data_IF_141972439766
#
_entry.id   IF_141972439766
#
_cell.length_a   1.000
_cell.length_b   1.000
_cell.length_c   1.000
_cell.angle_alpha   90.00
_cell.angle_beta   90.00
_cell.angle_gamma   90.00
#
_symmetry.space_group_name_H-M   'P 1'
#
loop_
_entity.id
_entity.type
_entity.pdbx_description
1 polymer ?
#
# COMPACT_ATOMS: atom_id res chain seq x y z
N UNK A 1 37.10 -3.10 -20.02
CA UNK A 1 35.37 -3.45 -20.08
C UNK A 1 35.14 -4.01 -21.25
N UNK A 2 34.73 -5.46 -20.16
CA UNK A 2 34.22 -6.56 -20.87
C UNK A 2 33.35 -5.97 -22.35
N UNK A 3 33.57 -6.72 -23.33
CA UNK A 3 32.61 -5.97 -25.01
C UNK A 3 31.74 -6.20 -24.13
N UNK A 4 30.97 -4.80 -24.67
CA UNK A 4 29.38 -4.95 -24.43
C UNK A 4 28.87 -5.32 -25.85
N UNK A 5 27.94 -7.18 -25.47
CA UNK A 5 27.55 -7.97 -26.59
C UNK A 5 26.73 -6.87 -27.37
N UNK A 6 27.06 -6.90 -28.82
CA UNK A 6 25.98 -5.94 -29.49
C UNK A 6 24.67 -6.01 -29.38
N UNK A 7 23.92 -4.80 -29.45
CA UNK A 7 22.34 -4.28 -28.54
C UNK A 7 21.98 -5.23 -30.03
N UNK A 8 21.19 -5.97 -29.70
CA UNK A 8 20.28 -6.76 -30.67
C UNK A 8 19.41 -5.32 -31.06
N UNK A 9 18.33 -5.13 -32.16
CA UNK A 9 17.65 -3.87 -32.55
C UNK A 9 16.34 -3.78 -31.09
N UNK A 10 16.29 -2.67 -30.68
CA UNK A 10 15.03 -2.39 -30.11
C UNK A 10 13.86 -3.18 -30.45
N UNK A 11 13.39 -3.90 -30.10
CA UNK A 11 11.76 -4.27 -30.80
C UNK A 11 11.00 -3.61 -29.78
N UNK A 12 10.16 -2.74 -30.30
CA UNK A 12 9.05 -1.77 -29.65
C UNK A 12 7.65 -2.82 -29.15
N UNK A 13 7.10 -2.79 -28.16
CA UNK A 13 5.79 -3.79 -27.43
C UNK A 13 4.79 -3.30 -27.25
N UNK A 14 5.13 -2.28 -28.26
CA UNK A 14 3.98 -1.27 -28.70
C UNK A 14 2.75 -1.65 -29.46
N UNK A 15 3.00 -2.99 -30.43
CA UNK A 15 2.28 -3.35 -31.07
C UNK A 15 1.68 -5.23 -30.71
N UNK A 16 0.84 -6.09 -31.25
CA UNK A 16 0.85 -6.96 -31.02
C UNK A 16 1.63 -7.66 -31.66
N UNK A 17 2.26 -8.74 -31.62
CA UNK A 17 3.01 -9.22 -32.27
C UNK A 17 2.32 -10.74 -32.63
N UNK A 18 2.44 -10.79 -34.14
CA UNK A 18 1.17 -11.84 -35.15
C UNK A 18 1.60 -13.25 -34.49
N UNK A 19 2.67 -13.60 -33.70
CA UNK A 19 3.30 -14.98 -33.73
C UNK A 19 3.87 -15.23 -32.10
N UNK A 20 3.23 -14.09 -31.23
CA UNK A 20 3.22 -14.18 -30.01
C UNK A 20 2.50 -15.19 -29.53
N UNK A 21 2.88 -16.05 -28.31
CA UNK A 21 2.06 -17.13 -27.37
C UNK A 21 1.66 -16.75 -25.85
N UNK A 22 0.91 -14.77 -26.33
CA UNK A 22 0.09 -14.80 -24.62
C UNK A 22 -0.38 -15.02 -24.35
N UNK A 23 -0.19 -15.95 -23.11
CA UNK A 23 -1.41 -16.38 -21.96
C UNK A 23 -2.13 -15.49 -21.24
N UNK A 24 -3.37 -15.77 -21.53
CA UNK A 24 -4.25 -14.47 -21.39
C UNK A 24 -4.58 -14.83 -19.64
N UNK A 25 -4.94 -13.70 -19.15
CA UNK A 25 -5.16 -13.28 -17.74
C UNK A 25 -6.81 -13.36 -18.01
N UNK A 26 -7.25 -14.61 -17.14
CA UNK A 26 -8.55 -14.56 -16.72
C UNK A 26 -9.24 -14.27 -15.25
N UNK A 27 -9.12 -12.81 -15.45
CA UNK A 27 -9.08 -11.98 -13.90
C UNK A 27 -10.25 -12.68 -12.83
N UNK A 28 -10.18 -12.93 -11.86
CA UNK A 28 -11.20 -13.52 -10.98
C UNK A 28 -11.41 -14.81 -11.22
N UNK A 29 -10.31 -15.83 -12.05
CA UNK A 29 -11.06 -16.77 -12.02
C UNK A 29 -10.17 -17.64 -10.66
N UNK A 30 -11.04 -18.78 -9.77
CA UNK A 30 -10.80 -19.41 -8.61
C UNK A 30 -9.75 -20.79 -9.05
N UNK A 31 -9.80 -20.87 -10.19
CA UNK A 31 -8.08 -21.98 -10.56
C UNK A 31 -6.80 -20.98 -10.85
N UNK A 32 -6.30 -21.11 -10.40
CA UNK A 32 -4.77 -20.55 -10.92
C UNK A 32 -4.60 -20.62 -12.37
N UNK A 33 -4.50 -22.38 -12.39
CA UNK A 33 -4.17 -22.47 -13.77
C UNK A 33 -5.12 -22.39 -14.78
N UNK A 34 -6.29 -21.87 -14.71
CA UNK A 34 -7.27 -21.58 -15.63
C UNK A 34 -7.02 -19.92 -15.36
N UNK A 35 -6.81 -19.61 -14.55
CA UNK A 35 -6.94 -18.01 -14.58
C UNK A 35 -5.44 -17.36 -15.65
N UNK A 36 -4.31 -18.28 -15.07
CA UNK A 36 -3.08 -17.88 -15.78
C UNK A 36 -2.00 -16.95 -15.14
N UNK A 37 -0.66 -17.18 -15.20
CA UNK A 37 0.51 -16.41 -14.27
C UNK A 37 0.25 -14.81 -14.62
N UNK A 38 0.99 -13.59 -13.79
CA UNK A 38 1.30 -12.34 -14.10
C UNK A 38 2.56 -12.88 -14.72
N UNK A 39 2.89 -12.28 -16.00
CA UNK A 39 4.04 -12.44 -16.94
C UNK A 39 4.42 -11.45 -17.53
N UNK A 40 5.43 -10.48 -16.69
CA UNK A 40 6.02 -9.22 -17.03
C UNK A 40 7.78 -9.33 -17.48
N UNK A 41 7.70 -10.09 -18.09
CA UNK A 41 8.98 -10.86 -18.98
C UNK A 41 9.26 -9.50 -19.74
N UNK A 42 11.45 -9.24 -19.79
CA UNK A 42 11.92 -8.30 -20.11
C UNK A 42 12.53 -9.11 -21.29
N UNK A 43 12.90 -10.15 -21.67
CA UNK A 43 13.85 -10.91 -21.77
C UNK A 43 13.38 -11.79 -23.22
N UNK A 44 11.82 -12.47 -23.10
CA UNK A 44 11.16 -13.09 -23.97
C UNK A 44 9.80 -12.81 -24.36
N UNK A 45 9.62 -11.30 -24.92
CA UNK A 45 8.40 -10.30 -25.17
C UNK A 45 7.36 -11.07 -25.81
N UNK A 46 7.30 -11.84 -26.17
CA UNK A 46 6.77 -13.38 -26.67
C UNK A 46 5.71 -13.56 -25.34
N UNK A 47 6.06 -13.82 -24.43
CA UNK A 47 5.49 -14.19 -23.21
C UNK A 47 4.60 -13.41 -22.49
N UNK A 48 4.87 -11.65 -22.50
CA UNK A 48 4.75 -10.90 -21.81
C UNK A 48 3.37 -10.68 -22.24
N UNK A 49 2.52 -10.87 -21.12
CA UNK A 49 1.05 -10.59 -20.93
C UNK A 49 0.38 -9.33 -19.79
N UNK A 50 1.39 -8.57 -19.50
CA UNK A 50 0.83 -7.44 -18.94
C UNK A 50 1.80 -6.16 -19.48
N UNK A 51 1.10 -5.35 -18.92
CA UNK A 51 1.60 -3.52 -19.25
C UNK A 51 2.20 -3.28 -18.13
N UNK A 52 3.64 -2.62 -18.29
CA UNK A 52 5.01 -2.35 -17.47
C UNK A 52 5.52 -3.40 -17.03
N UNK A 53 6.82 -3.59 -16.01
CA UNK A 53 7.54 -4.35 -15.32
C UNK A 53 7.57 -4.69 -13.43
N UNK A 54 8.07 -5.83 -13.86
CA UNK A 54 8.30 -6.09 -12.28
C UNK A 54 8.78 -5.28 -11.13
N UNK A 55 9.16 -5.42 -10.19
CA UNK A 55 9.95 -4.40 -9.26
C UNK A 55 9.25 -2.92 -9.19
N UNK A 56 7.94 -2.98 -9.46
CA UNK A 56 7.89 -1.21 -9.40
C UNK A 56 8.57 -0.21 -9.47
N UNK A 57 8.58 0.66 -8.77
CA UNK A 57 9.21 2.07 -8.67
C UNK A 57 10.71 1.68 -8.23
N UNK A 58 11.18 0.36 -8.42
CA UNK A 58 12.55 -0.22 -8.09
C UNK A 58 12.78 -0.33 -9.80
N UNK A 59 11.98 -0.66 -10.55
CA UNK A 59 12.54 -1.19 -12.19
C UNK A 59 13.48 -0.06 -12.75
N UNK A 60 13.47 1.16 -12.05
CA UNK A 60 14.59 1.86 -13.38
C UNK A 60 15.80 2.04 -12.38
N UNK A 61 15.61 1.35 -11.58
CA UNK A 61 17.39 1.08 -10.95
C UNK A 61 17.92 0.13 -11.82
N UNK A 62 16.77 -0.99 -11.64
CA UNK A 62 17.55 -2.44 -12.46
C UNK A 62 17.49 -1.88 -14.05
N UNK A 63 16.89 -0.63 -14.86
CA UNK A 63 17.44 -1.05 -15.85
C UNK A 63 19.02 0.19 -16.17
N UNK A 64 19.09 1.26 -15.18
CA UNK A 64 20.14 1.42 -14.59
C UNK A 64 21.17 0.45 -14.57
N UNK A 65 21.22 -0.42 -13.96
CA UNK A 65 22.31 -1.30 -13.22
C UNK A 65 22.70 -2.52 -14.40
N UNK A 66 21.53 -2.83 -15.42
CA UNK A 66 22.00 -3.45 -16.91
C UNK A 66 22.20 -2.34 -17.45
N UNK A 67 21.97 -0.91 -17.94
CA UNK A 67 22.82 -0.11 -18.77
C UNK A 67 24.17 0.59 -18.36
N UNK A 68 24.60 -0.09 -16.91
CA UNK A 68 25.87 0.23 -16.52
C UNK A 68 26.61 -1.24 -16.54
N UNK A 69 26.13 -2.50 -16.92
CA UNK A 69 26.82 -3.74 -17.38
C UNK A 69 26.71 -3.83 -15.86
N UNK A 70 26.51 -3.84 -14.67
CA UNK A 70 26.18 -4.32 -13.22
C UNK A 70 25.44 -5.43 -13.23
N UNK A 71 24.37 -5.49 -13.87
CA UNK A 71 23.31 -6.94 -14.32
C UNK A 71 23.24 -6.98 -15.40
N UNK A 72 23.48 -8.29 -16.22
CA UNK A 72 23.22 -8.73 -17.23
C UNK A 72 21.45 -8.75 -18.14
N UNK A 73 21.57 -7.97 -19.19
CA UNK A 73 20.01 -8.08 -19.87
C UNK A 73 18.81 -9.06 -19.54
N UNK A 74 19.64 -10.26 -19.83
CA UNK A 74 19.11 -11.58 -19.29
C UNK A 74 19.06 -12.17 -18.28
N UNK A 75 19.74 -11.66 -17.58
CA UNK A 75 19.82 -11.84 -15.94
C UNK A 75 18.12 -12.86 -15.61
N UNK A 76 18.11 -13.82 -15.22
CA UNK A 76 17.26 -14.60 -14.16
C UNK A 76 17.68 -14.56 -12.97
N UNK A 77 16.06 -14.15 -11.94
CA UNK A 77 16.67 -14.41 -10.78
C UNK A 77 16.08 -15.92 -10.12
N UNK A 78 17.25 -16.47 -9.38
CA UNK A 78 17.47 -17.62 -8.68
C UNK A 78 15.88 -17.27 -7.79
N UNK A 79 15.24 -18.07 -7.83
CA UNK A 79 14.18 -18.07 -7.04
C UNK A 79 13.92 -19.29 -6.23
N UNK A 80 14.89 -20.31 -6.31
CA UNK A 80 15.35 -21.55 -4.84
C UNK A 80 14.77 -20.96 -3.54
N UNK A 81 14.46 -21.67 -2.65
CA UNK A 81 14.52 -21.46 -1.86
C UNK A 81 13.74 -19.88 -1.38
N UNK A 82 12.83 -19.26 -1.58
CA UNK A 82 12.04 -18.19 -1.98
C UNK A 82 10.80 -18.13 -1.26
N UNK A 83 9.91 -19.56 -1.37
CA UNK A 83 8.44 -20.05 -1.11
C UNK A 83 8.14 -18.85 0.75
N UNK A 84 7.16 -18.78 0.50
CA UNK A 84 6.65 -17.90 1.69
C UNK A 84 6.79 -18.45 3.25
N UNK A 85 7.11 -17.76 3.85
CA UNK A 85 7.26 -18.07 5.35
C UNK A 85 6.30 -19.06 6.33
N UNK A 86 4.93 -18.36 5.28
CA UNK A 86 3.63 -18.66 6.11
C UNK A 86 2.61 -19.11 4.91
N UNK A 87 1.79 -19.55 4.46
CA UNK A 87 0.74 -19.37 3.63
C UNK A 87 -0.51 -18.47 4.33
N UNK A 88 -0.73 -17.91 2.87
CA UNK A 88 -2.41 -17.49 3.10
C UNK A 88 -3.72 -17.28 2.07
N UNK A 89 -4.66 -18.06 2.47
CA UNK A 89 -5.57 -17.96 1.46
C UNK A 89 -5.40 -19.52 0.92
N UNK A 90 -5.88 -19.82 -0.21
CA UNK A 90 -7.34 -19.44 -1.21
C UNK A 90 -8.18 -18.51 -0.37
N UNK A 91 -8.38 -17.22 -0.68
CA UNK A 91 -9.81 -17.21 -0.04
C UNK A 91 -10.73 -16.58 -0.68
N UNK A 92 -12.02 -16.55 -0.57
CA UNK A 92 -13.25 -16.49 -1.82
C UNK A 92 -12.75 -15.62 -2.59
N UNK A 93 -12.33 -14.23 -1.69
CA UNK A 93 -12.08 -13.07 -2.64
C UNK A 93 -11.13 -13.32 -3.87
N UNK A 94 -10.67 -14.03 -3.57
CA UNK A 94 -9.07 -14.35 -5.01
C UNK A 94 -10.10 -14.40 -5.81
N UNK A 95 -11.47 -15.13 -5.86
CA UNK A 95 -12.17 -15.36 -7.36
C UNK A 95 -13.01 -14.65 -7.68
N UNK A 96 -13.14 -13.44 -6.94
CA UNK A 96 -14.32 -12.39 -7.17
C UNK A 96 -13.85 -11.12 -8.29
N UNK A 97 -13.90 -10.99 -9.25
CA UNK A 97 -13.02 -10.39 -10.35
C UNK A 97 -12.86 -8.80 -9.90
N UNK A 98 -14.04 -8.28 -9.23
CA UNK A 98 -13.92 -6.89 -8.70
C UNK A 98 -13.82 -6.73 -7.24
N UNK A 99 -13.62 -7.80 -6.59
CA UNK A 99 -13.06 -7.94 -4.75
C UNK A 99 -11.83 -7.05 -4.82
N UNK A 100 -10.86 -7.73 -5.99
CA UNK A 100 -9.11 -7.67 -6.11
C UNK A 100 -8.89 -6.96 -7.11
N UNK A 101 -8.42 -5.31 -7.22
CA UNK A 101 -8.26 -5.26 -8.41
C UNK A 101 -7.06 -4.40 -8.86
N UNK A 102 -6.10 -4.43 -7.74
CA UNK A 102 -5.02 -3.72 -7.11
C UNK A 102 -3.58 -4.84 -7.04
N UNK A 103 -3.67 -5.33 -6.40
CA UNK A 103 -3.04 -6.76 -6.56
C UNK A 103 -3.34 -8.16 -7.02
N UNK A 104 -2.40 -8.67 -7.16
CA UNK A 104 -2.79 -10.10 -7.72
C UNK A 104 -2.76 -11.34 -6.49
N UNK A 105 -3.59 -11.96 -6.51
CA UNK A 105 -3.79 -12.88 -5.18
C UNK A 105 -3.40 -14.33 -4.92
N UNK A 106 -2.30 -14.75 -6.26
CA UNK A 106 -1.58 -15.86 -6.56
C UNK A 106 -0.17 -15.37 -6.59
N UNK A 107 -0.17 -14.03 -6.05
CA UNK A 107 1.33 -13.38 -6.26
C UNK A 107 2.83 -13.61 -5.22
N UNK A 108 1.63 -14.47 -4.21
CA UNK A 108 2.75 -14.82 -2.80
C UNK A 108 3.62 -16.47 -3.31
N UNK A 109 2.50 -16.91 -3.98
CA UNK A 109 2.91 -18.47 -4.67
C UNK A 109 2.49 -18.83 -6.05
N UNK A 110 3.10 -17.80 -6.42
CA UNK A 110 3.12 -17.55 -8.21
C UNK A 110 4.33 -18.94 -8.78
N UNK A 111 5.47 -18.88 -7.94
CA UNK A 111 6.65 -20.03 -8.80
C UNK A 111 6.05 -21.19 -8.68
N UNK A 112 5.54 -21.16 -7.48
CA UNK A 112 5.01 -22.63 -7.07
C UNK A 112 3.65 -23.43 -7.95
N UNK A 113 2.63 -22.64 -7.69
CA UNK A 113 1.44 -22.79 -8.64
C UNK A 113 1.57 -22.86 -9.89
N UNK A 114 2.81 -22.01 -10.61
CA UNK A 114 2.69 -22.16 -12.25
C UNK A 114 3.95 -23.06 -12.06
N UNK A 115 4.71 -23.55 -11.61
CA UNK A 115 5.82 -24.28 -11.74
C UNK A 115 5.88 -25.23 -12.56
N UNK A 116 4.69 -25.69 -13.40
CA UNK A 116 4.99 -26.29 -15.17
C UNK A 116 5.42 -25.20 -15.81
N UNK A 117 4.62 -23.97 -16.20
CA UNK A 117 4.94 -23.07 -17.20
C UNK A 117 6.76 -22.39 -16.54
N UNK A 118 7.17 -22.58 -15.37
CA UNK A 118 8.50 -21.82 -14.49
C UNK A 118 9.52 -23.23 -15.72
N UNK A 119 9.00 -24.08 -15.19
CA UNK A 119 9.78 -25.56 -15.89
C UNK A 119 10.00 -25.08 -18.04
N UNK A 120 8.88 -24.59 -18.29
CA UNK A 120 8.75 -24.29 -19.82
C UNK A 120 9.81 -23.01 -20.02
N UNK A 121 10.52 -22.48 -19.46
CA UNK A 121 11.27 -21.15 -19.23
C UNK A 121 10.43 -20.31 -19.15
N UNK A 122 9.25 -20.37 -18.82
CA UNK A 122 8.60 -18.98 -18.55
C UNK A 122 9.13 -18.19 -16.66
N UNK A 123 8.94 -17.24 -17.24
CA UNK A 123 9.66 -15.76 -15.90
C UNK A 123 8.80 -15.51 -15.66
N UNK A 124 8.04 -15.87 -14.55
CA UNK A 124 7.03 -15.83 -13.24
C UNK A 124 7.47 -15.80 -12.13
N UNK A 125 7.02 -13.99 -11.84
CA UNK A 125 7.54 -14.22 -10.61
C UNK A 125 6.98 -13.71 -9.71
N UNK A 126 7.03 -13.94 -8.23
CA UNK A 126 6.09 -13.30 -7.04
C UNK A 126 5.93 -12.21 -7.06
N UNK A 127 5.21 -11.62 -7.24
CA UNK A 127 4.50 -10.38 -6.72
C UNK A 127 4.31 -9.76 -5.33
N UNK A 128 3.94 -10.77 -4.53
CA UNK A 128 3.90 -10.80 -3.04
C UNK A 128 5.24 -11.80 -2.62
N UNK A 129 5.96 -11.03 -1.44
CA UNK A 129 6.91 -12.11 -0.60
C UNK A 129 6.50 -12.00 0.83
N UNK A 130 6.57 -13.02 1.94
CA UNK A 130 6.11 -13.38 2.72
C UNK A 130 6.87 -14.11 3.87
N UNK A 131 7.31 -13.18 4.88
CA UNK A 131 8.92 -13.54 6.13
C UNK A 131 8.16 -13.33 7.09
N UNK A 132 9.06 -13.79 8.43
CA UNK A 132 9.14 -13.54 9.58
C UNK A 132 9.84 -13.09 9.86
N UNK A 133 9.83 -11.80 10.95
CA UNK A 133 11.09 -11.49 11.64
C UNK A 133 10.43 -10.61 12.87
N UNK A 134 11.54 -10.15 13.70
CA UNK A 134 10.81 -9.34 14.72
C UNK A 134 10.88 -7.89 14.69
N UNK A 135 10.00 -6.65 14.96
CA UNK A 135 10.01 -5.58 14.67
C UNK A 135 10.38 -5.01 16.74
N UNK A 136 11.00 -3.86 16.70
CA UNK A 136 11.24 -3.48 17.81
C UNK A 136 11.08 -1.59 17.66
N UNK A 137 10.71 -0.97 18.11
CA UNK A 137 10.46 0.71 18.02
C UNK A 137 10.31 1.01 19.88
N UNK A 138 11.31 2.32 20.31
CA UNK A 138 11.34 2.80 21.14
C UNK A 138 10.39 2.92 22.12
N UNK A 139 8.82 3.17 21.35
CA UNK A 139 7.64 3.10 21.88
C UNK A 139 6.84 2.49 22.32
N UNK A 140 7.53 0.84 21.78
CA UNK A 140 7.12 0.28 22.13
C UNK A 140 7.64 -0.33 24.17
N UNK A 141 8.78 0.37 24.09
CA UNK A 141 9.38 -0.01 25.65
C UNK A 141 8.97 1.07 26.31
N UNK A 142 8.90 2.23 25.84
CA UNK A 142 7.72 3.42 26.51
C UNK A 142 6.28 2.68 26.90
N UNK A 143 5.66 2.01 26.63
CA UNK A 143 4.65 1.91 26.51
C UNK A 143 4.48 0.37 27.68
N UNK A 144 5.31 -0.61 27.62
CA UNK A 144 5.69 -1.64 28.52
C UNK A 144 5.81 -0.91 30.38
N UNK A 145 6.95 0.23 29.91
CA UNK A 145 7.25 1.15 31.07
C UNK A 145 6.48 1.57 31.81
N UNK A 146 5.63 1.89 30.81
CA UNK A 146 3.77 2.64 31.10
C UNK A 146 3.00 1.76 31.57
N UNK A 147 3.40 0.21 31.65
CA UNK A 147 2.60 -0.75 31.55
C UNK A 147 1.24 -0.95 30.64
N UNK A 148 0.77 0.04 29.36
CA UNK A 148 0.13 -0.59 28.59
C UNK A 148 0.01 -1.31 27.69
N UNK A 149 1.14 -2.13 27.30
CA UNK A 149 1.72 -3.45 27.24
C UNK A 149 2.38 -4.42 28.17
N UNK A 150 2.24 -5.52 28.10
CA UNK A 150 2.70 -6.61 29.06
C UNK A 150 3.78 -7.72 28.14
N UNK A 151 4.66 -7.77 27.98
CA UNK A 151 5.64 -8.63 27.56
C UNK A 151 4.66 -10.44 27.59
N UNK A 152 4.39 -11.17 26.92
CA UNK A 152 3.86 -12.33 26.82
C UNK A 152 5.11 -13.61 26.72
N UNK A 153 5.88 -13.15 26.12
CA UNK A 153 7.32 -14.27 25.67
C UNK A 153 7.26 -14.71 24.36
N UNK A 154 5.87 -14.37 23.70
CA UNK A 154 5.29 -14.87 22.52
C UNK A 154 5.26 -13.66 20.93
N UNK A 155 4.56 -13.31 21.24
CA UNK A 155 3.64 -12.10 20.61
C UNK A 155 5.28 -10.96 20.74
N UNK A 156 4.95 -9.98 22.35
CA UNK A 156 6.07 -9.24 22.73
C UNK A 156 6.83 -9.92 24.06
N UNK A 157 8.01 -9.48 23.15
CA UNK A 157 9.28 -9.92 24.12
C UNK A 157 9.36 -8.51 25.86
N UNK A 158 9.99 -8.97 26.27
CA UNK A 158 10.76 -7.65 27.79
C UNK A 158 11.09 -7.36 27.43
N UNK A 159 12.38 -7.51 26.03
CA UNK A 159 12.94 -6.36 25.28
C UNK A 159 12.59 -5.57 24.48
N UNK A 160 11.07 -5.32 24.43
CA UNK A 160 10.57 -4.93 23.21
C UNK A 160 10.32 -5.58 21.92
N UNK A 161 10.85 -6.41 21.72
CA UNK A 161 10.69 -6.98 20.54
C UNK A 161 9.11 -7.60 20.21
N UNK A 162 8.83 -7.48 18.86
CA UNK A 162 7.47 -7.89 18.59
C UNK A 162 7.51 -9.38 17.80
N UNK A 163 7.16 -10.33 17.70
CA UNK A 163 7.04 -10.97 16.69
C UNK A 163 5.75 -10.98 15.16
N UNK A 164 6.33 -10.94 14.25
CA UNK A 164 5.68 -10.60 13.28
C UNK A 164 5.59 -11.07 12.08
N UNK A 165 4.39 -11.81 11.30
CA UNK A 165 4.71 -12.10 9.64
C UNK A 165 4.60 -10.96 9.29
N UNK A 166 4.97 -10.48 7.90
CA UNK A 166 5.49 -9.60 7.09
C UNK A 166 4.95 -9.74 5.94
N UNK A 167 4.18 -9.42 5.08
CA UNK A 167 3.93 -9.61 3.53
C UNK A 167 4.27 -8.25 2.62
N UNK A 168 5.20 -8.26 1.84
CA UNK A 168 5.54 -7.30 0.67
C UNK A 168 4.86 -7.59 -0.60
N UNK A 169 3.94 -6.47 -0.81
CA UNK A 169 3.01 -6.54 -1.73
C UNK A 169 3.36 -5.45 -2.47
N UNK A 170 3.25 -5.99 -4.12
CA UNK A 170 3.82 -5.09 -5.41
C UNK A 170 2.54 -5.17 -5.80
N UNK A 171 2.04 -3.53 -6.53
CA UNK A 171 1.09 -3.36 -7.46
C UNK A 171 0.70 -4.09 -8.68
N UNK A 172 -0.11 -4.86 -8.76
CA UNK A 172 -0.56 -5.42 -9.94
C UNK A 172 -2.07 -5.26 -10.22
N UNK A 173 -2.42 -4.29 -11.55
CA UNK A 173 -4.04 -3.55 -11.50
C UNK A 173 -4.44 -4.23 -12.79
N UNK A 174 -5.62 -4.83 -12.46
CA UNK A 174 -6.50 -5.23 -13.45
C UNK A 174 -7.29 -3.85 -13.95
N UNK A 175 -6.91 -3.12 -15.05
CA UNK A 175 -7.54 -2.24 -15.61
C UNK A 175 -9.13 -2.45 -15.94
N UNK A 176 -9.98 -3.05 -16.48
CA UNK A 176 -10.96 -3.03 -16.52
C UNK A 176 -11.71 -2.75 -14.40
N UNK A 177 -11.07 -3.42 -13.74
CA UNK A 177 -11.64 -3.34 -12.31
C UNK A 177 -11.47 -2.15 -11.97
N UNK A 178 -10.38 -1.42 -12.22
CA UNK A 178 -10.11 -0.07 -11.75
C UNK A 178 -10.64 0.89 -12.24
N UNK A 179 -11.05 1.12 -13.63
CA UNK A 179 -11.87 1.52 -14.60
C UNK A 179 -13.16 1.86 -13.39
N UNK A 180 -13.78 0.27 -13.48
CA UNK A 180 -15.21 0.27 -13.09
C UNK A 180 -15.33 1.02 -11.36
N UNK A 181 -13.95 0.53 -10.67
CA UNK A 181 -14.20 1.21 -9.38
C UNK A 181 -13.98 2.62 -9.23
N UNK A 182 -13.53 3.73 -10.35
CA UNK A 182 -13.01 5.21 -10.31
C UNK A 182 -14.81 5.44 -11.09
N UNK A 183 -15.34 4.44 -11.51
CA UNK A 183 -16.72 5.44 -12.19
C UNK A 183 -16.08 5.43 -13.92
N UNK A 184 -15.81 5.41 -14.10
CA UNK A 184 -14.46 5.27 -15.58
C UNK A 184 -14.66 4.83 -16.90
N UNK A 185 -14.72 4.69 -17.73
CA UNK A 185 -14.49 3.81 -19.23
C UNK A 185 -12.96 3.38 -19.25
N UNK A 186 -12.29 1.95 -18.94
CA UNK A 186 -11.26 1.58 -19.20
C UNK A 186 -10.50 2.89 -20.62
N UNK A 187 -11.00 3.04 -21.69
CA UNK A 187 -10.21 4.09 -22.18
C UNK A 187 -9.79 5.20 -21.93
N UNK A 188 -10.85 5.70 -21.15
CA UNK A 188 -10.60 7.24 -20.20
C UNK A 188 -9.49 6.66 -19.08
N UNK A 189 -9.66 5.54 -18.76
CA UNK A 189 -8.11 5.39 -17.39
C UNK A 189 -7.11 5.15 -18.38
N UNK A 190 -7.35 4.11 -18.93
CA UNK A 190 -5.95 4.42 -20.05
C UNK A 190 -5.28 5.56 -20.87
N UNK A 191 -6.33 6.33 -21.31
CA UNK A 191 -5.82 7.43 -22.32
C UNK A 191 -5.09 8.64 -20.90
N UNK A 192 -5.79 9.02 -19.47
CA UNK A 192 -5.41 9.21 -18.77
C UNK A 192 -4.20 9.10 -17.80
N UNK A 193 -3.99 7.58 -17.84
CA UNK A 193 -2.45 7.21 -17.24
C UNK A 193 -1.35 7.13 -18.61
N UNK A 194 -1.82 7.10 -19.46
CA UNK A 194 -0.48 7.59 -20.68
C UNK A 194 -0.11 9.22 -20.86
N UNK A 195 -1.56 9.79 -20.78
CA UNK A 195 -1.20 11.46 -21.05
C UNK A 195 -0.83 12.22 -19.95
N UNK A 196 -0.90 11.27 -18.87
CA UNK A 196 -0.55 12.42 -17.29
C UNK A 196 0.76 11.59 -17.02
N UNK A 197 1.28 10.59 -17.27
CA UNK A 197 2.74 9.95 -17.33
C UNK A 197 3.99 10.33 -18.63
N UNK A 198 3.21 10.98 -18.96
CA UNK A 198 4.21 12.04 -20.11
C UNK A 198 4.49 10.86 -20.95
N UNK A 199 3.31 9.84 -21.26
CA UNK A 199 3.65 8.91 -22.56
C UNK A 199 4.48 7.80 -21.89
N UNK A 200 4.32 7.81 -20.78
CA UNK A 200 4.77 6.22 -20.30
C UNK A 200 4.06 4.88 -20.90
N UNK A 201 4.46 3.94 -20.94
CA UNK A 201 3.74 2.66 -21.43
C UNK A 201 3.08 3.16 -23.03
N UNK A 202 3.24 2.82 -23.89
CA UNK A 202 2.11 2.81 -24.99
C UNK A 202 1.25 2.22 -25.26
N UNK A 203 1.85 0.65 -24.62
CA UNK A 203 0.56 -0.69 -24.56
C UNK A 203 -0.49 -0.14 -24.21
N UNK A 204 -0.66 1.22 -23.01
CA UNK A 204 -2.01 1.48 -22.24
C UNK A 204 -2.78 1.89 -23.55
N UNK A 205 -2.67 2.71 -24.73
CA UNK A 205 -3.07 3.11 -25.95
C UNK A 205 -3.16 1.89 -27.14
N UNK A 206 -2.33 0.96 -27.07
CA UNK A 206 -1.76 0.29 -28.56
C UNK A 206 -2.20 -1.35 -28.21
N UNK A 207 -2.08 -1.55 -26.86
CA UNK A 207 -2.21 -3.06 -26.49
C UNK A 207 -3.61 -3.54 -25.77
N UNK A 208 -4.79 -3.08 -25.94
CA UNK A 208 -6.17 -3.32 -25.72
C UNK A 208 -6.45 -4.89 -25.32
N UNK A 209 -5.09 -5.77 -25.80
CA UNK A 209 -5.19 -7.10 -25.19
C UNK A 209 -4.70 -7.59 -23.93
N UNK A 210 -4.12 -6.22 -23.39
CA UNK A 210 -3.69 -6.65 -22.16
C UNK A 210 -4.10 -5.59 -20.99
N UNK A 211 -5.06 -6.42 -19.95
CA UNK A 211 -5.68 -6.08 -19.45
C UNK A 211 -5.12 -5.62 -17.80
N UNK A 212 -3.82 -6.28 -17.69
CA UNK A 212 -3.08 -6.02 -16.61
C UNK A 212 -1.74 -5.17 -16.60
N UNK A 213 -1.78 -4.37 -15.54
CA UNK A 213 -0.80 -3.26 -15.24
C UNK A 213 0.13 -3.44 -13.96
N UNK A 214 1.38 -3.31 -14.44
CA UNK A 214 2.28 -3.00 -13.17
C UNK A 214 2.87 -1.90 -13.07
N UNK A 215 2.25 -0.89 -12.17
CA UNK A 215 2.82 0.25 -12.56
C UNK A 215 3.69 0.79 -11.47
N UNK A 216 4.49 1.48 -11.97
CA UNK A 216 6.01 2.27 -10.99
C UNK A 216 5.66 2.66 -9.95
N UNK A 217 4.69 2.51 -9.10
CA UNK A 217 4.34 3.35 -8.06
C UNK A 217 4.76 2.66 -6.20
N UNK A 218 4.57 2.91 -5.60
CA UNK A 218 5.07 2.38 -3.89
C UNK A 218 4.18 1.38 -3.54
N UNK A 219 4.72 -0.05 -3.45
CA UNK A 219 3.74 -1.21 -2.80
C UNK A 219 3.21 -0.37 -1.64
N UNK A 220 3.10 -1.91 -0.45
CA UNK A 220 2.08 -2.09 0.58
C UNK A 220 2.99 -2.93 1.45
N UNK A 221 3.04 -2.71 2.78
CA UNK A 221 3.88 -3.85 3.52
C UNK A 221 2.27 -3.84 4.44
N UNK A 222 2.56 -5.50 4.43
CA UNK A 222 1.62 -5.81 5.80
C UNK A 222 2.17 -6.43 7.21
N UNK A 223 1.81 -5.98 7.93
CA UNK A 223 2.71 -6.89 9.39
C UNK A 223 1.16 -7.54 10.39
N UNK A 224 1.40 -8.81 10.55
CA UNK A 224 0.68 -9.79 11.16
C UNK A 224 1.52 -9.99 12.44
N UNK A 225 0.24 -9.66 13.75
CA UNK A 225 0.16 -9.38 14.52
C UNK A 225 -0.48 -10.76 15.52
N UNK A 226 0.23 -11.86 15.92
CA UNK A 226 -0.60 -13.26 16.65
C UNK A 226 -0.76 -14.20 15.37
N UNK A 227 -1.70 -15.00 15.85
CA UNK A 227 -2.14 -16.32 14.59
C UNK A 227 -2.52 -15.73 13.88
N UNK A 228 -2.40 -15.88 12.82
CA UNK A 228 -2.89 -15.37 11.09
C UNK A 228 -4.01 -16.36 10.55
N UNK A 229 -4.25 -17.36 10.83
CA UNK A 229 -5.41 -18.41 10.41
C UNK A 229 -6.55 -17.58 11.10
N UNK A 230 -6.49 -16.97 12.26
CA UNK A 230 -7.75 -16.21 12.85
C UNK A 230 -8.19 -15.12 11.95
N UNK A 231 -7.69 -14.72 11.20
CA UNK A 231 -7.63 -13.00 10.38
C UNK A 231 -8.55 -13.15 10.03
N UNK A 232 -9.19 -14.41 8.98
CA UNK A 232 -10.10 -14.56 8.13
C UNK A 232 -11.41 -14.62 9.03
N UNK A 233 -11.33 -15.37 9.66
CA UNK A 233 -12.37 -15.55 11.31
C UNK A 233 -12.96 -14.47 11.61
N UNK A 234 -14.90 -14.12 11.40
CA UNK A 234 -15.24 -13.10 11.63
C UNK A 234 -16.05 -13.08 13.08
N UNK A 235 -15.72 -14.07 13.84
CA UNK A 235 -15.78 -14.57 15.32
C UNK A 235 -14.83 -13.96 16.10
N UNK A 236 -13.61 -13.83 16.01
CA UNK A 236 -12.34 -13.72 16.32
C UNK A 236 -11.70 -12.29 16.18
N UNK A 237 -11.54 -11.32 17.39
CA UNK A 237 -11.23 -10.43 17.62
C UNK A 237 -10.38 -9.96 16.48
N UNK A 238 -10.42 -8.84 16.06
CA UNK A 238 -9.34 -8.58 15.12
C UNK A 238 -9.38 -6.81 14.94
N UNK A 239 -8.14 -6.25 15.11
CA UNK A 239 -7.31 -4.93 15.04
C UNK A 239 -7.09 -4.97 13.81
N UNK A 240 -7.50 -3.53 13.30
CA UNK A 240 -6.76 -3.29 11.99
C UNK A 240 -6.31 -2.03 12.02
N UNK A 241 -5.05 -1.54 11.43
CA UNK A 241 -4.82 0.04 11.12
C UNK A 241 -4.22 -0.35 9.43
N UNK A 242 -4.64 0.50 9.11
CA UNK A 242 -4.13 0.80 7.33
C UNK A 242 -3.87 2.67 7.53
N UNK A 243 -2.42 2.27 7.29
CA UNK A 243 -1.07 3.36 7.67
C UNK A 243 -0.86 4.00 5.69
N UNK A 244 -0.93 5.26 5.70
CA UNK A 244 -0.31 5.88 4.32
C UNK A 244 1.03 5.85 5.12
N UNK A 245 2.27 6.01 4.22
CA UNK A 245 3.63 6.32 4.55
C UNK A 245 3.71 8.08 5.03
N UNK A 246 4.46 8.45 6.20
CA UNK A 246 4.81 9.95 6.33
C UNK A 246 6.23 9.37 6.69
N UNK A 247 7.26 9.22 5.93
CA UNK A 247 8.34 9.67 6.09
C UNK A 247 8.86 10.50 7.32
N UNK A 248 9.22 11.52 7.21
CA UNK A 248 9.61 12.69 8.60
C UNK A 248 8.42 12.48 9.56
N UNK A 249 7.39 11.79 9.87
CA UNK A 249 6.93 11.10 10.91
C UNK A 249 7.42 10.22 11.24
N UNK A 250 7.25 8.95 11.02
CA UNK A 250 7.34 7.79 10.67
C UNK A 250 8.82 7.60 11.39
N UNK A 251 9.71 7.71 10.44
CA UNK A 251 11.16 8.07 10.89
C UNK A 251 11.88 8.88 11.41
N UNK A 252 11.30 9.87 11.29
CA UNK A 252 12.68 10.92 11.80
C UNK A 252 11.65 11.56 13.48
N UNK A 253 10.56 11.02 13.53
CA UNK A 253 9.60 11.87 15.04
C UNK A 253 9.22 13.74 14.74
N UNK A 254 8.84 13.77 13.47
CA UNK A 254 8.04 14.98 13.27
C UNK A 254 7.04 15.35 13.93
N UNK A 255 6.96 16.48 14.77
CA UNK A 255 5.83 16.33 15.50
C UNK A 255 4.48 17.31 14.71
N UNK A 256 5.11 17.80 13.71
CA UNK A 256 3.63 18.48 12.51
C UNK A 256 2.56 17.64 12.32
N UNK A 257 2.40 16.49 12.47
CA UNK A 257 1.74 15.14 12.02
C UNK A 257 1.50 14.21 12.87
N UNK A 258 0.69 13.99 13.17
CA UNK A 258 -0.03 12.85 14.08
C UNK A 258 0.58 11.16 13.23
N UNK A 259 1.06 11.18 12.49
CA UNK A 259 1.54 10.11 11.46
C UNK A 259 2.12 8.73 12.73
N UNK A 260 3.23 9.02 13.11
CA UNK A 260 3.94 7.88 13.45
C UNK A 260 3.03 8.01 15.28
N UNK A 261 2.33 9.13 15.64
CA UNK A 261 1.78 8.22 16.92
C UNK A 261 0.61 7.50 16.63
N UNK A 262 -0.07 7.65 15.40
CA UNK A 262 -1.06 6.48 15.00
C UNK A 262 -0.76 4.92 14.59
N UNK A 263 0.45 5.02 13.92
CA UNK A 263 1.37 4.09 13.62
C UNK A 263 1.70 3.60 14.83
N UNK A 264 2.10 3.53 16.17
CA UNK A 264 2.68 3.34 17.32
C UNK A 264 1.74 2.50 18.15
N UNK A 265 0.37 3.53 17.95
CA UNK A 265 -0.81 3.26 18.86
C UNK A 265 -1.78 2.37 17.92
N UNK A 266 -1.48 2.31 17.11
CA UNK A 266 -2.14 0.84 15.78
C UNK A 266 -1.65 0.01 16.42
N UNK A 267 -0.27 -0.46 16.23
CA UNK A 267 0.55 -1.64 16.78
C UNK A 267 0.17 -2.07 18.01
N UNK A 268 0.27 -0.96 19.38
CA UNK A 268 -0.17 -1.66 20.34
C UNK A 268 -1.76 -2.32 20.69
N UNK A 269 -2.49 -1.66 19.94
CA UNK A 269 -3.49 -1.87 20.16
C UNK A 269 -3.55 -3.59 19.09
N UNK A 270 -2.81 -3.28 18.12
CA UNK A 270 -2.87 -4.93 17.62
C UNK A 270 -2.27 -5.77 18.60
N UNK A 271 -1.30 -5.64 19.38
CA UNK A 271 -0.15 -6.54 19.89
C UNK A 271 -1.14 -7.02 21.11
N UNK A 272 -1.99 -5.74 21.58
CA UNK A 272 -2.94 -6.43 23.03
C UNK A 272 -4.35 -7.34 22.32
N UNK A 273 -4.34 -7.10 21.43
CA UNK A 273 -5.66 -7.79 20.86
C UNK A 273 -4.92 -9.06 19.98
N UNK A 274 -3.99 -9.24 19.49
CA UNK A 274 -3.15 -11.11 19.70
C UNK A 274 -3.05 -11.23 21.00
N UNK A 275 -2.52 -11.14 21.84
CA UNK A 275 -2.46 -11.04 22.96
C UNK A 275 -3.64 -11.97 23.65
N UNK A 276 -5.08 -11.59 23.53
CA UNK A 276 -6.24 -11.88 24.01
C UNK A 276 -6.56 -12.91 23.28
N UNK A 277 -6.23 -13.75 22.20
CA UNK A 277 -6.25 -14.70 21.64
C UNK A 277 -6.82 -14.11 19.92
N UNK A 278 -6.91 -12.94 19.80
CA UNK A 278 -7.37 -11.99 18.51
C UNK A 278 -6.03 -12.30 17.65
N UNK A 279 -6.10 -11.29 16.55
CA UNK A 279 -4.94 -10.91 15.64
C UNK A 279 -5.00 -9.33 15.30
N UNK A 280 -3.99 -9.09 15.27
CA UNK A 280 -3.65 -7.43 14.33
C UNK A 280 -2.75 -7.27 13.20
N UNK A 281 -3.20 -6.28 12.37
CA UNK A 281 -3.04 -6.00 11.03
C UNK A 281 -2.62 -4.54 11.32
N UNK A 282 -1.39 -4.24 10.50
CA UNK A 282 -1.53 -3.02 10.12
C UNK A 282 -0.74 -3.31 8.47
N UNK A 283 -1.93 -2.44 7.24
CA UNK A 283 -1.49 -2.32 6.60
C UNK A 283 -0.46 -0.98 6.01
N UNK A 284 0.61 -1.04 5.81
CA UNK A 284 1.57 -0.03 5.46
C UNK A 284 1.74 0.53 3.98
N UNK A 285 0.83 1.46 3.35
CA UNK A 285 0.75 1.47 1.89
C UNK A 285 2.37 2.77 1.68
N UNK A 286 2.88 3.06 0.76
CA UNK A 286 3.89 3.98 0.41
C UNK A 286 3.02 4.99 -0.62
N UNK A 287 2.16 6.00 0.27
CA UNK A 287 1.07 6.89 -0.39
C UNK A 287 2.15 8.08 0.35
N UNK A 288 3.48 8.45 0.47
CA UNK A 288 3.62 9.91 1.35
C UNK A 288 3.02 10.78 0.66
N UNK A 289 2.70 11.95 1.45
CA UNK A 289 1.93 13.16 1.12
C UNK A 289 0.81 13.21 0.69
N UNK A 290 -0.06 11.89 0.68
CA UNK A 290 -1.32 11.72 0.39
C UNK A 290 -1.44 11.10 -0.97
N UNK A 291 -0.43 10.58 -1.37
CA UNK A 291 0.23 10.53 -2.86
C UNK A 291 0.58 11.60 -3.39
N UNK A 292 0.48 12.85 -2.93
CA UNK A 292 0.88 14.00 -3.71
C UNK A 292 3.28 14.08 -3.58
N UNK A 293 3.93 13.27 -2.98
CA UNK A 293 5.35 13.21 -2.83
C UNK A 293 5.55 14.07 -1.76
N UNK A 294 6.96 13.90 -1.46
CA UNK A 294 7.17 15.02 -0.40
C UNK A 294 7.58 15.91 -0.70
N UNK A 295 7.73 16.50 -1.72
CA UNK A 295 8.41 17.73 -2.47
C UNK A 295 7.13 18.70 -2.11
N UNK A 296 5.63 18.31 -2.41
CA UNK A 296 4.52 18.71 -2.41
C UNK A 296 4.28 19.06 -1.23
N UNK A 297 4.27 18.38 0.00
CA UNK A 297 3.95 18.10 1.05
C UNK A 297 4.83 19.17 1.78
N UNK A 298 6.14 19.58 1.73
CA UNK A 298 7.08 20.65 1.97
C UNK A 298 6.47 22.24 1.43
N UNK A 299 6.13 22.34 0.66
CA UNK A 299 5.61 23.27 -0.21
C UNK A 299 4.17 23.90 0.34
N UNK A 300 3.69 22.30 0.63
CA UNK A 300 2.15 23.08 1.44
C UNK A 300 2.66 23.52 3.17
N UNK A 301 3.67 22.91 3.94
CA UNK A 301 3.88 23.25 4.83
C UNK A 301 4.65 24.75 4.74
N UNK A 302 5.26 24.98 4.00
CA UNK A 302 6.28 26.90 3.75
C UNK A 302 4.83 27.29 3.78
N UNK A 303 4.05 27.28 2.92
CA UNK A 303 2.59 28.18 2.27
C UNK A 303 1.79 27.87 3.55
N UNK A 304 1.92 27.59 4.57
CA UNK A 304 0.82 27.14 5.46
C UNK A 304 1.38 28.17 6.89
N UNK A 305 2.97 28.59 6.89
CA UNK A 305 3.64 28.87 8.02
C UNK A 305 3.62 30.24 7.28
N UNK A 306 3.45 30.73 6.25
CA UNK A 306 4.03 31.83 5.53
C UNK A 306 2.72 32.36 4.95
N UNK A 307 1.62 32.09 5.15
CA UNK A 307 0.37 32.66 4.91
C UNK A 307 0.36 33.53 6.28
N UNK A 308 -0.61 34.57 5.64
CA UNK A 308 -1.09 35.52 6.90
C UNK A 308 -2.60 35.05 7.84
N UNK A 309 -1.92 35.50 8.75
CA UNK A 309 -2.36 34.69 10.23
C UNK A 309 -1.73 33.62 10.73
N UNK A 310 -0.47 33.02 10.00
CA UNK A 310 -0.02 31.92 10.25
C UNK A 310 -0.32 30.67 10.16
N UNK A 311 0.42 29.46 10.28
CA UNK A 311 -0.34 28.19 10.34
C UNK A 311 -1.40 27.51 11.47
N UNK A 312 -2.69 27.47 10.37
CA UNK A 312 -4.06 27.81 11.47
C UNK A 312 -5.10 26.22 11.02
N UNK A 313 -5.38 26.30 11.72
CA UNK A 313 -6.54 24.87 11.81
C UNK A 313 -7.70 25.23 10.56
N UNK A 314 -7.70 26.89 10.45
CA UNK A 314 -9.29 27.18 9.61
C UNK A 314 -8.85 26.98 8.00
N UNK A 315 -7.54 27.17 7.77
CA UNK A 315 -6.52 27.25 6.54
C UNK A 315 -5.82 25.73 6.26
N UNK A 316 -6.11 25.03 6.95
CA UNK A 316 -5.37 23.31 6.31
C UNK A 316 -5.71 23.12 5.43
N UNK A 317 -6.47 22.92 4.86
CA UNK A 317 -6.84 22.18 3.90
C UNK A 317 -6.54 23.34 2.29
N UNK A 318 -6.90 24.26 2.76
CA UNK A 318 -6.92 25.47 1.70
C UNK A 318 -5.38 25.78 0.96
N UNK A 319 -4.48 25.27 1.63
CA UNK A 319 -2.97 25.72 1.03
C UNK A 319 -2.68 24.15 0.50
N UNK A 320 -3.47 22.70 0.85
CA UNK A 320 -3.02 22.23 -0.27
C UNK A 320 -3.42 21.97 -1.35
N UNK A 321 -4.94 22.80 -1.94
CA UNK A 321 -5.59 22.82 -2.67
C UNK A 321 -5.04 23.78 -3.77
N UNK A 322 -4.78 24.96 -3.29
CA UNK A 322 -3.76 26.05 -4.03
C UNK A 322 -2.24 25.80 -4.59
N UNK A 323 -1.53 24.57 -4.13
CA UNK A 323 -0.70 24.07 -4.22
C UNK A 323 -0.42 23.01 -5.56
N UNK A 324 -1.41 21.77 -4.63
CA UNK A 324 -1.28 20.74 -5.17
C UNK A 324 -2.61 20.64 -6.40
N UNK A 325 -3.48 21.35 -6.16
CA UNK A 325 -5.26 21.32 -7.19
C UNK A 325 -6.37 20.24 -6.39
N UNK A 326 -5.62 19.70 -5.75
CA UNK A 326 -6.55 19.00 -5.15
C UNK A 326 -6.19 18.40 -3.63
N UNK A 327 -6.97 18.10 -2.82
CA UNK A 327 -6.79 17.81 -1.19
C UNK A 327 -5.94 16.56 -1.05
N UNK A 328 -6.19 15.60 -1.75
CA UNK A 328 -6.04 14.29 -1.34
C UNK A 328 -5.74 13.05 -2.74
N UNK A 329 -4.63 12.18 -3.20
CA UNK A 329 -4.73 11.26 -4.35
C UNK A 329 -4.44 10.36 -3.57
N UNK A 330 -4.68 9.72 -2.88
CA UNK A 330 -4.38 8.36 -2.41
C UNK A 330 -5.67 7.75 -2.78
N UNK A 331 -6.15 7.43 -3.42
CA UNK A 331 -7.09 6.64 -4.31
C UNK A 331 -7.42 5.69 -3.05
N UNK A 332 -8.31 5.60 -2.09
CA UNK A 332 -8.62 4.74 -0.76
C UNK A 332 -9.22 3.41 -1.10
N UNK A 333 -10.00 3.78 -2.53
CA UNK A 333 -10.78 2.76 -2.89
C UNK A 333 -10.17 1.16 -3.18
N UNK A 334 -8.73 1.54 -3.55
CA UNK A 334 -8.01 0.49 -3.77
C UNK A 334 -7.47 -0.47 -2.30
N UNK A 335 -7.49 0.52 -1.30
CA UNK A 335 -6.78 -0.20 -0.38
C UNK A 335 -7.66 -1.25 0.36
N UNK A 336 -8.56 -1.24 0.40
CA UNK A 336 -9.57 -2.48 0.94
C UNK A 336 -9.24 -4.16 -0.13
N UNK A 337 -7.93 -3.75 -0.98
CA UNK A 337 -7.80 -5.48 -1.99
C UNK A 337 -6.56 -5.85 -1.25
N UNK A 338 -6.33 -5.31 -0.19
CA UNK A 338 -5.11 -6.37 0.67
C UNK A 338 -5.77 -7.01 2.07
N UNK A 339 -7.02 -6.28 2.55
CA UNK A 339 -7.72 -6.88 3.25
C UNK A 339 -8.74 -7.96 2.65
N UNK A 340 -8.93 -7.60 1.46
CA UNK A 340 -10.03 -9.10 1.04
C UNK A 340 -9.03 -10.03 0.62
N UNK A 341 -7.72 -9.78 0.32
CA UNK A 341 -6.58 -10.60 -0.11
C UNK A 341 -6.43 -11.62 1.27
N UNK A 342 -6.53 -11.05 2.17
CA UNK A 342 -6.67 -11.57 4.37
C UNK A 342 -7.42 -12.56 3.81
N UNK A 343 -9.15 -12.30 3.18
CA UNK A 343 -9.98 -12.78 3.84
C UNK A 343 -11.01 -11.56 4.43
N UNK A 344 -10.61 -10.59 5.31
CA UNK A 344 -11.24 -10.13 6.13
C UNK A 344 -12.36 -9.79 5.79
N UNK A 345 -13.72 -10.59 6.67
CA UNK A 345 -15.31 -9.93 6.15
C UNK A 345 -15.76 -8.86 7.47
N UNK A 346 -15.17 -8.78 8.70
CA UNK A 346 -15.49 -8.29 9.29
C UNK A 346 -14.25 -7.92 10.55
N UNK A 347 -14.12 -6.22 10.87
CA UNK A 347 -12.84 -6.16 11.70
C UNK A 347 -13.64 -4.84 12.99
N UNK A 348 -13.04 -5.98 13.90
CA UNK A 348 -13.59 -5.51 15.32
C UNK A 348 -13.19 -4.55 15.55
N UNK A 349 -11.76 -3.84 15.87
CA UNK A 349 -11.26 -2.78 16.13
C UNK A 349 -10.32 -1.96 14.81
N UNK A 350 -10.97 -1.16 14.37
CA UNK A 350 -10.45 -0.25 13.61
C UNK A 350 -9.61 1.33 13.92
N UNK A 351 -8.50 1.24 13.60
CA UNK A 351 -7.76 2.16 14.51
C UNK A 351 -7.66 3.20 13.81
N UNK A 352 -8.37 3.91 13.47
CA UNK A 352 -8.75 5.22 12.55
C UNK A 352 -9.74 6.32 13.40
N UNK A 353 -9.49 7.53 12.79
CA UNK A 353 -10.10 8.96 12.36
C UNK A 353 -10.71 9.11 10.94
N UNK A 354 -10.13 8.61 10.44
CA UNK A 354 -10.17 9.03 8.94
C UNK A 354 -11.67 8.13 7.91
N UNK A 355 -12.67 8.96 7.89
CA UNK A 355 -13.72 8.42 7.38
C UNK A 355 -13.51 7.93 5.89
N UNK A 356 -12.72 8.76 5.06
CA UNK A 356 -12.48 8.09 3.55
C UNK A 356 -12.20 6.50 3.72
N UNK A 357 -11.01 6.55 4.99
CA UNK A 357 -10.65 4.81 5.19
C UNK A 357 -11.85 3.80 5.68
N UNK A 358 -12.40 4.36 6.30
CA UNK A 358 -13.59 3.58 6.95
C UNK A 358 -14.77 3.17 5.86
N UNK A 359 -15.09 4.59 5.13
CA UNK A 359 -16.14 4.48 4.15
C UNK A 359 -15.82 3.27 3.07
N UNK A 360 -14.34 3.55 2.79
CA UNK A 360 -13.84 2.74 1.48
C UNK A 360 -13.93 1.11 1.99
N UNK A 361 -13.36 0.81 3.14
CA UNK A 361 -13.74 -0.29 3.70
C UNK A 361 -15.23 -0.98 4.06
N UNK A 362 -15.75 -0.29 4.23
CA UNK A 362 -17.46 -0.59 4.69
C UNK A 362 -18.07 -0.46 3.04
N UNK A 363 -17.81 0.11 2.35
CA UNK A 363 -18.19 0.25 0.80
C UNK A 363 -17.68 -0.88 0.18
N UNK A 364 -16.53 -1.85 0.06
CA UNK A 364 -16.22 -2.54 -0.12
C UNK A 364 -16.45 -3.93 0.80
N UNK A 365 -17.94 -3.77 1.27
CA UNK A 365 -18.40 -5.26 2.70
C UNK A 365 -17.74 -5.80 3.34
N UNK A 366 -16.47 -5.17 3.46
CA UNK A 366 -16.28 -5.17 5.22
C UNK A 366 -16.83 -4.49 6.24
N UNK A 367 -17.54 -4.79 7.62
CA UNK A 367 -18.27 -4.94 8.49
C UNK A 367 -17.12 -4.21 9.49
N UNK A 368 -17.20 -3.04 9.75
CA UNK A 368 -16.19 -2.11 11.02
C UNK A 368 -17.29 -2.35 12.42
N UNK A 369 -17.11 -2.78 13.37
CA UNK A 369 -17.90 -2.70 14.22
C UNK A 369 -17.55 -1.33 15.20
N UNK A 370 -15.72 -1.60 15.94
CA UNK A 370 -15.58 -0.31 16.65
C UNK A 370 -14.39 0.65 15.61
N UNK A 371 -14.54 2.03 15.91
CA UNK A 371 -13.51 3.04 15.60
C UNK A 371 -12.69 3.09 16.85
N UNK A 372 -11.49 3.16 16.76
CA UNK A 372 -9.99 3.63 17.70
C UNK A 372 -9.84 4.39 17.31
N UNK A 373 -10.25 6.02 18.14
CA UNK A 373 -9.61 7.01 18.18
C UNK A 373 -8.11 7.29 18.24
N UNK A 374 -7.00 7.91 17.93
CA UNK A 374 -5.71 8.20 18.60
C UNK A 374 -6.53 8.93 20.15
N UNK A 375 -5.32 8.42 21.66
CA UNK A 375 -5.34 9.02 22.31
C UNK A 375 -5.02 10.39 22.69
N UNK A 376 -5.31 11.29 23.78
CA UNK A 376 -5.28 12.65 23.25
C UNK A 376 -3.97 12.93 23.75
N UNK A 377 -3.22 12.36 24.79
CA UNK A 377 -2.13 12.08 25.40
C UNK A 377 -0.84 12.08 24.27
N UNK A 378 -0.93 11.27 23.03
CA UNK A 378 -0.40 10.50 22.35
C UNK A 378 -0.37 11.64 21.08
N UNK A 379 -1.03 12.67 20.69
CA UNK A 379 -1.20 13.83 20.00
C UNK A 379 -0.13 15.48 20.00
N UNK A 380 1.06 15.33 19.21
CA UNK A 380 1.94 15.89 19.25
C UNK A 380 1.33 17.81 19.73
N UNK A 381 1.72 18.48 20.31
CA UNK A 381 1.53 19.95 20.24
C UNK A 381 1.05 20.77 18.83
N UNK A 382 2.02 20.67 18.20
CA UNK A 382 1.95 21.29 16.85
C UNK A 382 1.14 20.41 15.74
N UNK A 383 0.83 19.44 16.10
CA UNK A 383 -0.03 18.33 15.22
C UNK A 383 -1.67 18.72 15.69
N UNK A 384 -1.55 19.33 16.83
CA UNK A 384 -3.13 20.21 17.12
C UNK A 384 -3.85 20.83 15.94
N UNK A 385 -3.17 21.51 15.18
CA UNK A 385 -3.64 22.26 13.96
C UNK A 385 -4.30 21.22 12.88
N UNK A 386 -3.45 19.90 12.91
CA UNK A 386 -3.74 18.98 11.53
C UNK A 386 -5.26 18.66 12.30
N UNK A 387 -5.22 18.17 13.69
CA UNK A 387 -6.53 17.35 14.35
C UNK A 387 -7.66 17.72 14.16
N UNK A 388 -7.56 18.98 14.84
CA UNK A 388 -8.67 20.20 14.65
C UNK A 388 -9.20 20.46 13.22
N UNK A 389 -8.49 20.79 12.70
CA UNK A 389 -8.69 20.63 10.92
C UNK A 389 -9.19 19.57 10.46
N UNK A 390 -8.70 18.26 10.64
CA UNK A 390 -9.01 17.14 10.18
C UNK A 390 -11.08 17.09 11.10
N UNK A 391 -10.91 16.97 12.37
CA UNK A 391 -12.33 16.78 12.83
C UNK A 391 -13.64 17.84 12.39
N UNK A 392 -12.70 18.96 12.03
CA UNK A 392 -13.84 19.79 11.42
C UNK A 392 -14.46 19.66 9.96
N UNK A 393 -13.22 18.92 9.40
CA UNK A 393 -13.61 18.19 7.79
C UNK A 393 -14.27 16.97 7.79
N UNK A 394 -15.14 16.33 9.69
CA UNK A 394 -15.70 15.55 9.22
C UNK A 394 -14.97 14.13 9.95
N UNK A 395 -14.10 14.43 10.20
CA UNK A 395 -12.92 12.91 10.23
C UNK A 395 -13.65 12.39 11.74
N UNK A 396 -13.91 11.43 12.31
CA UNK A 396 -14.32 10.39 13.23
C UNK A 396 -13.80 11.00 14.36
N UNK A 397 -14.70 11.41 15.95
CA UNK A 397 -13.79 11.83 16.88
C UNK A 397 -15.10 11.44 17.76
N UNK A 398 -14.62 10.87 18.91
CA UNK A 398 -15.79 10.88 20.20
C UNK A 398 -15.62 11.92 21.45
N UNK A 399 -14.72 12.93 21.07
CA UNK A 399 -15.13 14.44 21.32
C UNK A 399 -15.20 14.98 20.58
N UNK A 400 -15.03 16.58 20.96
CA UNK A 400 -15.89 18.29 21.10
C UNK A 400 -15.33 18.60 19.45
N UNK A 401 -16.19 18.96 18.52
CA UNK A 401 -15.81 19.84 17.46
C UNK A 401 -16.03 21.23 17.59
N UNK A 402 -14.23 21.78 17.38
CA UNK A 402 -14.34 22.93 17.35
C UNK A 402 -15.34 23.63 16.47
N UNK A 403 -15.58 25.00 16.68
CA UNK A 403 -16.12 25.96 16.01
C UNK A 403 -15.27 26.98 15.08
N UNK A 404 -15.96 27.27 13.71
CA UNK A 404 -14.97 28.07 13.21
C UNK A 404 -13.87 28.72 14.15
N UNK A 405 -14.68 29.86 14.97
CA UNK A 405 -13.60 30.74 15.78
C UNK A 405 -12.79 30.00 16.51
N UNK A 406 -13.23 28.63 17.13
CA UNK A 406 -12.06 28.45 17.87
C UNK A 406 -10.71 27.68 17.00
N UNK A 407 -11.58 27.13 15.45
CA UNK A 407 -10.24 26.38 14.96
C UNK A 407 -8.95 27.86 14.55
N UNK A 408 -9.47 29.24 14.44
CA UNK A 408 -8.39 30.30 14.09
C UNK A 408 -7.47 30.60 15.11
N UNK A 409 -7.83 30.03 16.57
CA UNK A 409 -7.35 29.91 17.88
C UNK A 409 -6.17 29.16 18.07
N UNK A 410 -6.82 27.73 16.95
CA UNK A 410 -5.21 26.67 17.02
C UNK A 410 -4.56 27.20 16.25
N UNK A 411 -3.46 27.31 16.45
CA UNK A 411 -2.18 28.04 15.66
C UNK A 411 -0.87 26.85 16.36
N UNK A 412 -0.60 26.69 14.93
CA UNK A 412 1.00 26.07 14.74
C UNK A 412 2.19 27.09 14.90
N UNK A 413 3.41 26.33 15.17
CA UNK A 413 4.54 26.92 15.39
C UNK A 413 5.04 28.20 14.28
N UNK A 414 5.74 29.13 14.82
CA UNK A 414 5.82 30.30 13.70
C UNK A 414 7.21 29.47 12.66
N UNK A 415 7.57 29.82 11.27
CA UNK A 415 8.55 29.59 10.78
C UNK A 415 10.03 29.44 11.12
N UNK A 416 10.39 30.07 12.37
CA UNK A 416 11.98 30.17 12.75
C UNK A 416 11.62 29.98 14.52
N UNK A 417 10.27 29.01 15.05
CA UNK A 417 10.68 28.68 16.06
C UNK A 417 11.19 27.10 16.51
#
# INVERSE_FOLDING_TARGET
MPDKKSTNHIRLTSHPDSDAQVLPIRWGESDPMRRGPVVATLTEPGHRNVVGTHSGSYAIYRAIAVAAGQLTQDHRADLTNTAPAALIGPHKSWGEADRIVSLDPWGAVAPQVFSSYVQQGMDIRPTIAITRAHINMPELRDAIAAGRLKPDGKILCANGDVSVVKAALEPVWYLPGIARRFGLTEAALRRGLFEQTGGMFPELITRSDLDVFLPPIGGQTLYFFGDMDTIPNPDIPLAVRVHDECNGSDVFGSDICTCRPYLTHGIEVCIQTAQEGGAGVIAYSRKEGRALGEVTKFLVYNARKRQEGGDSAATYFHRTECVAGVQDMRFQELMPDALHWLGITRIHRFVSMSDMKHDAIVKSGIEILERVPIPEGLIPADAKVEMEAKKAAGYFTTGKVASQTELQEVKGRALDA
#
